data_IF_150477216640
#
_entry.id   IF_150477216640
#
_cell.length_a   1.000
_cell.length_b   1.000
_cell.length_c   1.000
_cell.angle_alpha   90.00
_cell.angle_beta   90.00
_cell.angle_gamma   90.00
#
_symmetry.space_group_name_H-M   'P 1'
#
loop_
_entity.id
_entity.type
_entity.pdbx_description
1 polymer ?
#
# COMPACT_ATOMS: atom_id res chain seq x y z
N UNK A 1 7.92 -10.95 -11.25
CA UNK A 1 6.29 -11.50 -10.59
C UNK A 1 5.12 -11.04 -11.66
N UNK A 2 4.89 -11.86 -11.71
CA UNK A 2 3.93 -11.69 -12.94
C UNK A 2 2.05 -11.69 -12.17
N UNK A 3 2.10 -12.08 -11.37
CA UNK A 3 0.18 -12.56 -10.45
C UNK A 3 0.92 -12.21 -8.78
N UNK A 4 0.30 -10.96 -8.97
CA UNK A 4 0.16 -10.38 -7.44
C UNK A 4 -0.59 -9.11 -7.48
N UNK A 5 -1.02 -8.77 -6.05
CA UNK A 5 -1.71 -7.41 -5.78
C UNK A 5 -0.98 -6.69 -4.92
N UNK A 6 -0.22 -5.14 -5.49
CA UNK A 6 0.60 -4.25 -4.94
C UNK A 6 -0.68 -3.62 -3.94
N UNK A 7 -0.37 -3.33 -3.01
CA UNK A 7 -0.94 -2.36 -1.95
C UNK A 7 -0.25 -1.34 -1.24
N UNK A 8 -0.51 -0.33 -0.62
CA UNK A 8 0.05 0.75 -0.27
C UNK A 8 -1.00 1.27 1.32
N UNK A 9 -0.72 1.31 2.30
CA UNK A 9 -1.59 2.37 3.01
C UNK A 9 -0.85 3.62 3.32
N UNK A 10 -1.38 4.60 3.93
CA UNK A 10 -1.23 5.84 4.24
C UNK A 10 -2.07 5.36 5.69
N UNK A 11 -1.26 6.56 7.02
CA UNK A 11 -1.35 6.35 8.31
C UNK A 11 -1.96 7.74 8.64
N UNK A 12 -2.85 7.78 9.61
CA UNK A 12 -3.17 9.30 10.25
C UNK A 12 -2.46 9.79 11.52
N UNK A 13 -1.87 8.84 12.21
CA UNK A 13 -0.85 9.18 13.21
C UNK A 13 -0.15 7.94 13.16
N UNK A 14 0.56 8.36 14.40
CA UNK A 14 1.81 7.07 14.77
C UNK A 14 1.40 5.87 15.12
N UNK A 15 -0.40 5.53 15.25
CA UNK A 15 -0.37 3.72 15.58
C UNK A 15 -0.76 3.08 14.22
N UNK A 16 -0.28 1.91 14.12
CA UNK A 16 -0.56 1.16 12.71
C UNK A 16 -1.90 0.62 12.84
N UNK A 17 -3.06 1.23 13.29
CA UNK A 17 -4.14 0.94 12.93
C UNK A 17 -4.61 1.40 12.47
N UNK A 18 -4.10 2.93 12.14
CA UNK A 18 -4.83 4.31 12.23
C UNK A 18 -4.84 4.44 10.89
N UNK A 19 -4.85 3.46 9.91
CA UNK A 19 -4.93 3.44 8.43
C UNK A 19 -5.85 4.54 7.83
N UNK A 20 -5.72 5.43 7.08
CA UNK A 20 -6.86 6.34 6.61
C UNK A 20 -6.73 6.16 4.78
N UNK A 21 -5.93 5.89 4.14
CA UNK A 21 -6.49 5.35 2.93
C UNK A 21 -5.94 4.19 2.45
N UNK A 22 -6.02 3.01 1.43
CA UNK A 22 -5.86 1.98 0.68
C UNK A 22 -5.44 2.36 -0.71
N UNK A 23 -4.47 1.56 -1.44
CA UNK A 23 -4.77 1.46 -2.87
C UNK A 23 -4.07 0.18 -3.25
N UNK A 24 -4.85 -0.26 -3.93
CA UNK A 24 -4.68 -1.69 -4.81
C UNK A 24 -4.60 -2.08 -6.27
N UNK A 25 -3.48 -2.05 -6.66
CA UNK A 25 -3.08 -2.82 -7.74
C UNK A 25 -3.16 -4.60 -8.40
N UNK A 26 -3.94 -4.55 -8.80
CA UNK A 26 -4.24 -6.24 -9.42
C UNK A 26 -3.00 -6.24 -10.61
N UNK A 27 -2.57 -6.97 -10.54
CA UNK A 27 -1.71 -8.03 -12.12
C UNK A 27 -1.58 -8.96 -12.28
N UNK A 28 -2.09 -9.53 -13.05
CA UNK A 28 -2.30 -10.61 -13.62
C UNK A 28 -1.17 -10.88 -15.26
N UNK A 29 -0.29 -12.17 -15.41
CA UNK A 29 0.05 -12.41 -16.66
C UNK A 29 0.78 -10.80 -16.77
N UNK A 30 1.57 -10.52 -15.59
CA UNK A 30 2.06 -9.80 -16.15
C UNK A 30 1.69 -8.07 -16.37
N UNK A 31 0.51 -8.23 -16.55
CA UNK A 31 -0.95 -6.50 -16.87
C UNK A 31 -1.63 -6.54 -15.70
N UNK A 32 -1.45 -5.03 -15.88
CA UNK A 32 -2.19 -4.25 -14.62
C UNK A 32 -3.64 -4.43 -15.15
N UNK A 33 -4.58 -5.44 -14.23
CA UNK A 33 -6.24 -5.61 -15.04
C UNK A 33 -7.22 -4.89 -13.61
N UNK A 34 -6.86 -4.34 -12.87
CA UNK A 34 -7.93 -4.03 -11.99
C UNK A 34 -6.87 -3.19 -10.63
N UNK A 35 -7.74 -2.08 -10.39
CA UNK A 35 -7.15 -1.17 -9.20
C UNK A 35 -8.77 -1.10 -8.19
N UNK A 36 -8.24 -0.98 -7.32
CA UNK A 36 -9.13 0.19 -5.80
C UNK A 36 -8.22 1.24 -5.10
N UNK A 37 -9.18 1.98 -4.68
CA UNK A 37 -8.75 3.06 -3.62
C UNK A 37 -10.23 3.13 -2.73
N UNK A 38 -9.81 3.20 -1.77
CA UNK A 38 -10.72 4.00 -0.66
C UNK A 38 -10.04 5.12 0.40
N UNK A 39 -10.79 5.98 0.87
CA UNK A 39 -10.21 6.31 2.44
C UNK A 39 -11.02 5.51 3.18
N UNK A 40 -10.23 5.45 4.40
CA UNK A 40 -10.61 4.95 5.22
C UNK A 40 -10.80 5.46 7.17
N UNK A 41 -12.03 5.74 7.56
CA UNK A 41 -12.04 6.44 8.90
C UNK A 41 -10.31 5.26 9.82
N UNK A 42 -10.28 6.52 10.69
CA UNK A 42 -8.70 5.80 11.44
C UNK A 42 -9.26 4.95 12.19
N UNK A 43 -8.83 4.15 13.01
CA UNK A 43 -8.53 3.95 14.46
C UNK A 43 -7.51 4.04 15.24
N UNK A 44 -7.28 4.83 16.21
CA UNK A 44 -7.62 6.38 16.26
C UNK A 44 -7.70 7.48 15.42
N UNK A 45 -8.79 7.90 15.83
CA UNK A 45 -9.28 8.82 14.78
C UNK A 45 -8.98 10.56 14.86
N UNK A 46 -7.76 10.82 14.86
CA UNK A 46 -6.91 11.81 14.89
C UNK A 46 -5.58 11.73 13.85
N UNK A 47 -5.76 12.75 13.67
CA UNK A 47 -4.49 13.00 12.78
C UNK A 47 -3.39 13.36 13.02
N UNK A 48 -1.98 13.40 13.07
CA UNK A 48 -0.58 14.15 13.53
C UNK A 48 -0.28 14.79 12.20
N UNK A 49 0.30 15.83 12.68
CA UNK A 49 1.03 17.22 12.09
C UNK A 49 1.71 16.25 10.57
N UNK A 50 2.48 15.54 10.81
CA UNK A 50 3.49 14.83 10.04
C UNK A 50 2.83 13.70 9.00
N UNK A 51 2.34 12.93 9.31
CA UNK A 51 1.37 12.39 8.68
C UNK A 51 0.69 13.48 7.69
N UNK A 52 0.11 13.75 8.00
CA UNK A 52 -0.85 14.39 6.94
C UNK A 52 -0.06 15.62 5.95
N UNK A 53 1.35 16.05 6.55
CA UNK A 53 2.16 16.38 5.65
C UNK A 53 2.52 16.12 4.48
N UNK A 54 2.81 14.31 4.75
CA UNK A 54 2.91 13.59 3.93
C UNK A 54 2.11 12.98 2.62
N UNK A 55 0.32 12.64 3.11
CA UNK A 55 -0.23 12.03 2.40
C UNK A 55 -1.51 13.40 1.86
N UNK A 56 -1.54 14.63 2.92
CA UNK A 56 -2.54 15.76 2.70
C UNK A 56 -3.88 15.25 3.36
N UNK A 57 -3.99 14.26 3.80
CA UNK A 57 -5.43 13.76 4.43
C UNK A 57 -5.30 14.72 5.45
N UNK A 58 -6.82 14.55 6.12
CA UNK A 58 -6.79 15.36 7.42
C UNK A 58 -8.00 14.55 8.05
N UNK A 59 -8.55 15.01 9.24
CA UNK A 59 -9.72 14.63 9.83
C UNK A 59 -11.25 14.45 9.14
N UNK A 60 -11.35 15.93 8.50
CA UNK A 60 -12.37 16.27 7.44
C UNK A 60 -12.68 15.68 6.15
N UNK A 61 -11.02 14.72 5.99
CA UNK A 61 -11.53 13.57 4.41
C UNK A 61 -11.97 12.58 4.35
N UNK A 62 -11.77 12.44 6.14
CA UNK A 62 -12.04 10.65 6.49
C UNK A 62 -13.56 10.28 7.93
N UNK A 63 -13.76 11.26 7.75
CA UNK A 63 -14.51 11.04 9.35
C UNK A 63 -15.98 10.63 8.71
N UNK A 64 -16.07 10.64 7.54
CA UNK A 64 -17.42 10.27 6.70
C UNK A 64 -17.22 9.08 6.28
N UNK A 65 -15.99 8.33 6.41
CA UNK A 65 -15.45 7.51 5.49
C UNK A 65 -15.75 5.96 6.00
N UNK A 66 -15.90 5.04 5.07
CA UNK A 66 -16.12 3.25 5.90
C UNK A 66 -15.20 3.14 6.73
N UNK A 67 -14.87 2.28 7.87
CA UNK A 67 -14.01 1.99 8.23
C UNK A 67 -13.18 0.60 7.82
N UNK A 68 -12.62 0.36 8.17
CA UNK A 68 -11.43 -0.85 7.69
C UNK A 68 -12.01 -1.93 7.76
N UNK A 69 -12.55 -2.43 8.33
CA UNK A 69 -13.84 -4.23 7.81
C UNK A 69 -14.52 -3.73 6.78
N UNK A 70 -15.34 -3.05 6.38
CA UNK A 70 -16.28 -2.74 5.29
C UNK A 70 -15.08 -2.69 3.90
N UNK A 71 -13.68 -1.97 4.64
CA UNK A 71 -13.13 -1.63 2.99
C UNK A 71 -12.51 -2.80 2.28
N UNK A 72 -12.29 -3.46 3.69
CA UNK A 72 -11.43 -4.66 3.49
C UNK A 72 -12.02 -6.03 2.52
N UNK A 73 -13.46 -6.02 3.29
CA UNK A 73 -14.41 -6.78 2.49
C UNK A 73 -14.72 -6.55 0.99
N UNK A 74 -14.62 -5.37 0.56
CA UNK A 74 -14.28 -5.35 -0.90
C UNK A 74 -13.08 -5.87 -1.69
N UNK A 75 -12.10 -5.48 -0.59
CA UNK A 75 -10.39 -6.14 -0.84
C UNK A 75 -10.48 -7.36 -1.32
N UNK A 76 -10.83 -8.70 -0.60
CA UNK A 76 -10.64 -9.75 -0.37
C UNK A 76 -11.03 -10.46 -1.72
N UNK A 77 -12.25 -10.32 -2.35
CA UNK A 77 -12.22 -11.01 -3.46
C UNK A 77 -11.17 -10.61 -4.83
N UNK A 78 -10.67 -9.17 -4.55
CA UNK A 78 -10.39 -9.17 -6.01
C UNK A 78 -8.13 -9.35 -5.51
N UNK A 79 -7.73 -9.98 -4.59
CA UNK A 79 -6.63 -10.27 -3.79
C UNK A 79 -6.40 -12.09 -3.95
N UNK A 80 -8.06 -12.70 -4.12
CA UNK A 80 -8.11 -14.25 -3.17
C UNK A 80 -6.95 -14.64 -4.30
N UNK A 81 -5.73 -15.59 -3.77
CA UNK A 81 -5.36 -16.38 -4.72
C UNK A 81 -3.66 -16.02 -5.16
N UNK A 82 -3.45 -14.67 -4.68
CA UNK A 82 -2.33 -13.46 -4.71
C UNK A 82 -1.93 -13.70 -3.64
N UNK A 83 -0.36 -13.47 -3.76
CA UNK A 83 0.51 -12.54 -3.08
C UNK A 83 0.44 -11.26 -2.87
N UNK A 84 0.78 -10.45 -2.00
CA UNK A 84 0.42 -9.14 -1.89
C UNK A 84 2.42 -8.46 -2.11
N UNK A 85 1.99 -7.60 -2.51
CA UNK A 85 3.69 -7.16 -2.55
C UNK A 85 3.41 -5.27 -2.44
N UNK A 86 4.48 -4.53 -1.14
CA UNK A 86 4.71 -3.33 -0.63
C UNK A 86 6.36 -3.24 -0.79
N UNK A 87 6.06 -1.85 -1.68
CA UNK A 87 7.67 -0.93 -1.33
C UNK A 87 7.58 -0.66 -0.03
N UNK A 88 8.84 -1.73 0.51
CA UNK A 88 8.88 -1.80 2.23
C UNK A 88 7.68 -2.37 2.99
N UNK A 89 7.51 -3.47 2.71
CA UNK A 89 6.52 -4.13 3.28
C UNK A 89 6.31 -3.99 4.82
N UNK A 90 7.34 -3.92 5.45
CA UNK A 90 7.17 -4.00 6.98
C UNK A 90 6.39 -3.13 7.55
N UNK A 91 5.68 -1.64 6.94
CA UNK A 91 5.50 -1.14 7.23
C UNK A 91 4.03 -1.59 6.95
N UNK A 92 3.55 -1.94 5.43
CA UNK A 92 2.52 -1.81 5.22
C UNK A 92 1.58 -3.16 6.04
N UNK A 93 2.49 -4.70 6.12
CA UNK A 93 2.25 -5.66 6.26
C UNK A 93 2.00 -5.92 8.14
N UNK A 94 2.44 -4.32 8.79
CA UNK A 94 2.76 -4.38 10.15
C UNK A 94 0.86 -3.89 10.78
N UNK A 95 0.65 -2.20 9.42
CA UNK A 95 -0.20 -1.75 9.28
C UNK A 95 -1.37 -2.97 9.32
N UNK A 96 -1.36 -3.87 8.77
CA UNK A 96 -2.72 -4.84 7.97
C UNK A 96 -2.57 -5.88 9.53
N UNK A 97 -1.65 -6.61 9.61
CA UNK A 97 -2.08 -7.02 11.02
C UNK A 97 -2.43 -6.23 12.33
N UNK A 98 -2.02 -5.06 12.20
CA UNK A 98 -2.45 -3.99 13.56
C UNK A 98 -3.66 -3.78 13.64
N UNK A 99 -4.34 -3.65 11.97
CA UNK A 99 -5.67 -3.43 11.92
C UNK A 99 -6.79 -4.31 11.92
N UNK A 100 -6.23 -5.37 11.62
CA UNK A 100 -7.00 -6.96 11.61
C UNK A 100 -6.92 -7.32 13.34
N UNK A 101 -6.18 -7.00 13.87
CA UNK A 101 -6.20 -7.26 15.71
C UNK A 101 -7.33 -6.13 16.18
N UNK A 102 -6.90 -4.65 15.68
CA UNK A 102 -7.71 -3.97 16.29
C UNK A 102 -9.36 -4.32 16.48
N UNK A 103 -9.77 -4.72 15.02
CA UNK A 103 -11.23 -4.68 14.78
C UNK A 103 -11.75 -6.98 14.88
N UNK A 104 -10.59 -7.15 15.61
CA UNK A 104 -10.94 -8.46 16.35
C UNK A 104 -10.97 -9.49 14.85
N UNK A 105 -10.44 -9.67 13.43
CA UNK A 105 -10.33 -10.36 12.59
C UNK A 105 -9.40 -11.21 12.61
N UNK A 106 -9.80 -12.44 12.04
CA UNK A 106 -8.78 -13.47 12.02
C UNK A 106 -7.59 -13.22 10.25
N UNK A 107 -6.28 -13.06 10.38
CA UNK A 107 -5.52 -12.41 9.92
C UNK A 107 -5.29 -13.73 8.69
N UNK A 108 -5.22 -13.51 7.71
CA UNK A 108 -5.44 -15.03 6.95
C UNK A 108 -3.62 -15.14 6.44
N UNK A 109 -2.61 -14.91 6.88
CA UNK A 109 -1.13 -14.81 7.08
C UNK A 109 -0.98 -14.71 5.20
N UNK A 110 -1.27 -13.52 4.98
CA UNK A 110 -1.08 -13.26 3.62
C UNK A 110 0.57 -12.86 3.16
N UNK A 111 0.88 -13.58 2.09
CA UNK A 111 2.20 -13.58 1.53
C UNK A 111 2.86 -12.42 0.81
N UNK A 112 3.93 -12.06 1.69
CA UNK A 112 4.36 -10.54 1.12
C UNK A 112 5.65 -10.36 0.60
N UNK A 113 5.67 -9.17 -0.58
CA UNK A 113 7.04 -9.25 -1.06
C UNK A 113 7.33 -8.02 -1.36
N UNK A 114 8.27 -7.80 -1.25
CA UNK A 114 9.30 -6.49 -0.76
C UNK A 114 10.13 -5.72 -1.86
N UNK A 115 9.48 -4.59 -2.71
CA UNK A 115 10.00 -4.06 -4.24
C UNK A 115 11.01 -3.14 -3.57
N UNK A 116 11.36 -2.73 -1.78
CA UNK A 116 12.25 -2.07 -1.30
C UNK A 116 13.16 -3.14 -1.27
N UNK A 117 13.21 -4.21 -0.75
CA UNK A 117 14.48 -5.23 -0.50
C UNK A 117 15.08 -5.55 -1.46
N UNK A 118 14.45 -5.44 -2.56
CA UNK A 118 14.28 -6.26 -4.06
C UNK A 118 15.01 -5.45 -5.32
N UNK A 119 14.71 -4.20 -5.00
CA UNK A 119 16.04 -3.23 -5.30
C UNK A 119 17.36 -2.69 -5.36
N UNK A 120 17.25 -3.02 -3.86
CA UNK A 120 18.68 -3.00 -3.03
C UNK A 120 19.67 -4.16 -4.19
N UNK A 121 19.10 -4.98 -4.69
CA UNK A 121 19.59 -6.44 -5.75
C UNK A 121 19.94 -5.76 -7.05
N UNK A 122 18.79 -5.66 -7.23
CA UNK A 122 18.65 -4.90 -8.94
C UNK A 122 19.16 -4.09 -9.58
N UNK A 123 19.32 -2.68 -8.06
CA UNK A 123 20.27 -1.58 -8.51
C UNK A 123 20.78 -0.64 -7.43
N UNK A 124 21.78 -2.22 -6.93
CA UNK A 124 23.06 -1.95 -5.76
C UNK A 124 23.63 -0.14 -6.25
N UNK A 125 23.75 0.32 -7.01
CA UNK A 125 24.35 1.40 -7.02
C UNK A 125 23.15 2.99 -7.45
N UNK A 126 21.76 2.43 -6.84
CA UNK A 126 21.16 3.61 -7.06
C UNK A 126 21.33 4.35 -5.70
N UNK A 127 21.00 6.29 -6.20
CA UNK A 127 21.44 7.06 -5.16
C UNK A 127 20.47 6.92 -3.60
N UNK A 128 18.92 6.42 -4.00
CA UNK A 128 18.41 5.90 -2.60
C UNK A 128 17.23 4.81 -3.55
N UNK A 129 16.95 3.87 -2.61
CA UNK A 129 15.36 3.15 -2.70
C UNK A 129 14.37 3.34 -2.80
N UNK A 130 13.75 4.51 -2.11
CA UNK A 130 12.60 5.54 -2.34
C UNK A 130 11.79 5.16 -3.50
N UNK A 131 10.19 4.95 -3.52
CA UNK A 131 9.53 4.48 -4.47
C UNK A 131 9.65 5.57 -5.69
N UNK A 132 9.85 6.23 -6.03
CA UNK A 132 9.69 7.56 -6.91
C UNK A 132 11.23 7.42 -7.21
N UNK A 133 12.22 6.92 -6.62
CA UNK A 133 13.61 7.07 -7.42
C UNK A 133 13.72 5.49 -8.26
N UNK A 134 13.29 4.73 -7.42
CA UNK A 134 13.07 2.83 -8.13
C UNK A 134 11.83 3.07 -9.53
N UNK A 135 11.01 3.48 -8.55
CA UNK A 135 9.92 3.36 -9.93
C UNK A 135 10.37 4.13 -11.70
N UNK A 136 11.47 5.57 -11.49
CA UNK A 136 11.71 5.92 -12.39
C UNK A 136 12.63 5.19 -12.60
N UNK A 137 13.31 4.30 -12.19
CA UNK A 137 14.56 3.43 -12.93
C UNK A 137 14.22 2.55 -13.76
N UNK A 138 12.86 1.68 -13.08
CA UNK A 138 11.85 0.95 -14.48
C UNK A 138 10.88 1.41 -14.90
N UNK A 139 11.46 2.43 -15.17
CA UNK A 139 10.36 3.40 -16.44
C UNK A 139 8.96 3.66 -16.15
N UNK A 140 8.72 3.82 -15.06
CA UNK A 140 7.74 4.66 -14.63
C UNK A 140 7.83 5.90 -13.86
N UNK A 141 7.08 7.27 -14.11
CA UNK A 141 7.25 8.22 -13.89
C UNK A 141 5.97 8.13 -12.77
N UNK A 142 6.18 8.84 -11.37
CA UNK A 142 5.50 8.47 -10.15
C UNK A 142 4.83 10.08 -10.03
N UNK A 143 3.65 10.96 -10.26
CA UNK A 143 3.21 12.19 -10.32
C UNK A 143 2.65 12.06 -8.76
N UNK A 144 1.98 11.62 -8.50
CA UNK A 144 1.00 11.78 -7.05
C UNK A 144 1.78 11.06 -6.19
N UNK A 145 2.90 11.29 -5.39
CA UNK A 145 3.71 10.35 -4.67
C UNK A 145 2.96 10.43 -3.26
N UNK A 146 2.64 9.42 -2.55
CA UNK A 146 2.30 9.50 -1.02
C UNK A 146 0.47 9.88 -1.14
N UNK A 147 0.20 9.48 -2.67
CA UNK A 147 -1.21 8.76 -2.91
C UNK A 147 -1.27 7.83 -2.89
N UNK A 148 -2.15 6.72 -2.01
CA UNK A 148 -1.83 5.13 -1.68
C UNK A 148 -2.05 4.24 -3.27
N UNK A 149 -3.22 4.86 -4.30
CA UNK A 149 -3.40 4.20 -4.75
C UNK A 149 -2.43 4.32 -6.36
N UNK A 150 -1.56 5.81 -6.34
CA UNK A 150 -0.38 6.31 -7.49
C UNK A 150 0.97 5.32 -6.36
N UNK A 151 1.08 5.58 -5.25
CA UNK A 151 2.08 4.85 -4.93
C UNK A 151 2.07 2.78 -5.28
N UNK A 152 0.58 2.51 -4.86
CA UNK A 152 0.49 0.93 -5.32
C UNK A 152 0.74 0.91 -7.10
N UNK A 153 0.46 1.65 -7.92
CA UNK A 153 0.24 1.35 -9.14
C UNK A 153 1.93 1.51 -9.63
N UNK A 154 3.13 2.63 -8.79
CA UNK A 154 4.33 2.93 -8.95
C UNK A 154 4.71 1.37 -8.44
N UNK A 155 4.59 0.51 -7.03
CA UNK A 155 4.93 -0.86 -6.90
C UNK A 155 4.77 -1.87 -7.47
N UNK A 156 3.85 -1.80 -8.48
CA UNK A 156 2.84 -2.38 -9.28
C UNK A 156 3.95 -2.45 -10.29
N UNK A 157 4.77 -1.52 -10.84
CA UNK A 157 5.51 -1.50 -11.92
C UNK A 157 6.84 -2.16 -11.55
N UNK A 158 7.09 -1.63 -10.53
CA UNK A 158 8.42 -2.39 -9.99
C UNK A 158 8.30 -3.55 -10.16
N UNK A 159 7.85 -4.25 -9.38
CA UNK A 159 7.51 -5.59 -9.11
C UNK A 159 7.34 -6.59 -10.61
N UNK A 160 6.36 -6.00 -11.83
CA UNK A 160 6.74 -6.40 -12.41
C UNK A 160 8.28 -6.68 -13.12
N UNK A 161 9.09 -5.62 -12.89
CA UNK A 161 10.11 -5.31 -13.17
C UNK A 161 11.25 -6.44 -12.97
N UNK A 162 11.27 -6.51 -11.17
CA UNK A 162 12.25 -7.24 -10.31
C UNK A 162 11.96 -8.23 -8.98
N UNK A 163 10.95 -8.33 -9.22
CA UNK A 163 10.50 -9.53 -8.46
C UNK A 163 9.98 -10.49 -9.43
#
# INVERSE_FOLDING_TARGET
MENFAAIDFETANNERTSVCSVGVVIVRDGKIVDSFYSLIQPEPNYYCYWNTKVHGLTQRDTDNAPIFPEVWAQIVPMIEGLPLVAHNKSFDESCLKAVFRCYQMDYPDYEFHCTYRASKRAFPHAVNHQLHNISKLCGYRLENHHHALADAEACAWIAREIL
#
